data_IF_564629114959
#
_entry.id   IF_564629114959
#
_cell.length_a   1.000
_cell.length_b   1.000
_cell.length_c   1.000
_cell.angle_alpha   90.00
_cell.angle_beta   90.00
_cell.angle_gamma   90.00
#
_symmetry.space_group_name_H-M   'P 1'
#
loop_
_entity.id
_entity.type
_entity.pdbx_description
1 polymer ?
#
# COMPACT_ATOMS: atom_id res chain seq x y z
N UNK A 1 27.47 24.46 -6.57
CA UNK A 1 26.01 23.85 -5.73
C UNK A 1 25.02 23.83 -7.26
N UNK A 2 24.55 22.71 -7.51
CA UNK A 2 24.19 22.43 -8.54
C UNK A 2 22.63 22.42 -7.76
N UNK A 3 21.78 23.27 -8.64
CA UNK A 3 20.26 23.06 -7.64
C UNK A 3 19.56 21.48 -8.32
N UNK A 4 19.11 20.95 -7.12
CA UNK A 4 18.73 20.15 -7.03
C UNK A 4 16.76 20.12 -7.62
N UNK A 5 16.86 19.74 -9.28
CA UNK A 5 15.84 19.49 -9.36
C UNK A 5 14.75 19.00 -8.67
N UNK A 6 13.41 19.52 -8.00
CA UNK A 6 12.44 18.86 -7.65
C UNK A 6 11.94 17.80 -8.58
N UNK A 7 11.85 16.67 -8.35
CA UNK A 7 11.03 15.94 -8.86
C UNK A 7 9.84 16.14 -8.71
N UNK A 8 9.26 17.06 -10.35
CA UNK A 8 7.58 17.17 -10.38
C UNK A 8 6.60 16.31 -9.61
N UNK A 9 7.16 14.90 -9.55
CA UNK A 9 5.77 13.80 -10.00
C UNK A 9 6.95 12.55 -8.86
N UNK A 10 6.11 12.00 -8.21
CA UNK A 10 6.60 10.62 -7.69
C UNK A 10 6.83 9.45 -8.29
N UNK A 11 5.09 8.98 -9.53
CA UNK A 11 5.37 7.99 -10.00
C UNK A 11 4.65 8.12 -11.13
N UNK A 12 4.46 7.57 -12.29
CA UNK A 12 3.75 7.92 -13.51
C UNK A 12 3.09 6.74 -14.01
N UNK A 13 2.49 6.51 -14.35
CA UNK A 13 1.23 5.86 -14.40
C UNK A 13 0.53 5.61 -16.29
N UNK A 14 0.40 5.15 -17.28
CA UNK A 14 0.34 5.03 -18.29
C UNK A 14 -1.67 4.43 -18.70
N UNK A 15 -2.02 5.28 -18.65
CA UNK A 15 -3.66 4.75 -18.86
C UNK A 15 -4.17 5.11 -19.99
N UNK A 16 -5.23 4.26 -20.95
CA UNK A 16 -5.18 4.16 -22.37
C UNK A 16 -6.66 4.02 -22.06
N UNK A 17 -7.19 4.75 -23.39
CA UNK A 17 -9.03 4.87 -23.83
C UNK A 17 -9.20 4.06 -24.82
N UNK A 18 -9.57 3.10 -24.67
CA UNK A 18 -9.93 2.27 -26.00
C UNK A 18 -11.96 1.97 -26.02
N UNK A 19 -11.80 1.86 -27.11
CA UNK A 19 -13.34 2.15 -27.36
C UNK A 19 -13.06 2.35 -28.96
N UNK A 20 -14.74 2.23 -29.41
CA UNK A 20 -15.36 2.42 -30.88
C UNK A 20 -14.79 3.91 -30.93
N UNK A 21 -14.88 4.26 -32.36
CA UNK A 21 -15.15 6.03 -32.74
C UNK A 21 -16.24 6.42 -32.35
N UNK A 22 -16.00 7.90 -31.95
CA UNK A 22 -17.64 8.58 -31.83
C UNK A 22 -18.35 8.04 -30.06
N UNK A 23 -17.63 7.38 -29.53
CA UNK A 23 -18.00 7.52 -28.05
C UNK A 23 -17.79 8.33 -27.31
N UNK A 24 -16.67 9.19 -27.71
CA UNK A 24 -16.17 10.11 -27.07
C UNK A 24 -15.32 10.42 -25.79
N UNK A 25 -14.12 9.51 -25.89
CA UNK A 25 -12.85 9.42 -25.34
C UNK A 25 -12.20 10.79 -25.35
N UNK A 26 -12.18 11.35 -26.42
CA UNK A 26 -11.25 12.91 -26.67
C UNK A 26 -12.08 13.50 -25.62
N UNK A 27 -12.71 13.77 -26.01
CA UNK A 27 -13.89 14.43 -25.08
C UNK A 27 -13.93 14.35 -23.80
N UNK A 28 -13.76 13.15 -22.79
CA UNK A 28 -13.72 12.78 -21.99
C UNK A 28 -11.87 13.17 -21.37
N UNK A 29 -11.34 13.09 -22.07
CA UNK A 29 -9.97 13.20 -21.45
C UNK A 29 -9.62 14.51 -22.12
N UNK A 30 -10.62 15.91 -22.18
CA UNK A 30 -10.38 17.17 -22.29
C UNK A 30 -11.06 17.33 -20.98
N UNK A 31 -12.46 17.38 -21.16
CA UNK A 31 -12.75 16.83 -20.24
C UNK A 31 -11.75 17.32 -18.38
N UNK A 32 -11.35 15.67 -18.40
CA UNK A 32 -10.43 15.92 -17.14
C UNK A 32 -9.68 16.83 -17.05
N UNK A 33 -9.04 16.82 -18.48
CA UNK A 33 -7.34 17.48 -18.47
C UNK A 33 -7.89 19.23 -18.15
N UNK A 34 -8.84 19.73 -19.34
CA UNK A 34 -8.67 21.49 -19.59
C UNK A 34 -9.96 21.39 -18.85
N UNK A 35 -10.92 20.99 -18.05
CA UNK A 35 -12.06 21.20 -17.99
C UNK A 35 -13.10 21.28 -18.85
N UNK A 36 -12.52 21.37 -20.66
CA UNK A 36 -13.08 21.82 -21.69
C UNK A 36 -14.33 20.68 -22.14
N UNK A 37 -15.10 21.28 -22.95
CA UNK A 37 -16.00 20.35 -23.99
C UNK A 37 -16.45 21.01 -25.36
N UNK A 38 -16.43 20.44 -25.84
CA UNK A 38 -15.95 21.30 -27.53
C UNK A 38 -16.78 19.86 -28.59
N UNK A 39 -18.27 20.66 -28.96
CA UNK A 39 -19.45 20.10 -29.57
C UNK A 39 -18.59 19.59 -30.98
N UNK A 40 -17.85 20.04 -31.65
CA UNK A 40 -17.18 20.46 -32.86
C UNK A 40 -16.40 18.80 -32.89
N UNK A 41 -16.48 17.84 -33.51
CA UNK A 41 -16.46 16.76 -34.05
C UNK A 41 -15.19 16.66 -34.92
N UNK A 42 -14.05 17.04 -34.37
CA UNK A 42 -12.64 16.64 -34.71
C UNK A 42 -11.94 14.82 -34.66
N UNK A 43 -12.11 14.72 -35.70
CA UNK A 43 -11.83 13.12 -35.77
C UNK A 43 -9.72 12.87 -35.08
N UNK A 44 -10.01 12.20 -34.26
CA UNK A 44 -8.53 12.16 -33.44
C UNK A 44 -7.69 11.38 -34.50
N UNK A 45 -6.84 11.50 -35.76
CA UNK A 45 -5.64 10.82 -36.06
C UNK A 45 -4.96 10.16 -35.75
N UNK A 46 -5.03 8.81 -35.13
CA UNK A 46 -4.14 8.14 -34.71
C UNK A 46 -3.93 8.21 -33.21
N UNK A 47 -3.17 8.58 -32.51
CA UNK A 47 -2.88 8.73 -30.52
C UNK A 47 -2.72 9.85 -30.25
N UNK A 48 -3.43 10.39 -29.42
CA UNK A 48 -2.89 11.38 -28.77
C UNK A 48 -2.77 11.52 -27.35
N UNK A 49 -1.50 11.60 -26.69
CA UNK A 49 -1.27 11.86 -25.51
C UNK A 49 -1.17 13.13 -25.03
N UNK A 50 -2.27 13.29 -23.87
CA UNK A 50 -2.49 13.83 -22.28
C UNK A 50 -1.46 13.77 -20.98
N UNK A 51 -1.24 14.62 -20.68
CA UNK A 51 -0.30 14.41 -18.94
C UNK A 51 -1.00 15.35 -18.05
N UNK A 52 -0.86 14.64 -16.81
CA UNK A 52 -2.14 15.41 -15.80
C UNK A 52 -1.14 14.71 -14.52
N UNK A 53 -1.09 15.52 -14.02
CA UNK A 53 -0.41 15.12 -12.49
C UNK A 53 -1.67 15.30 -11.71
N UNK A 54 -2.12 14.22 -10.83
CA UNK A 54 -3.05 14.15 -10.15
C UNK A 54 -2.39 13.82 -7.96
N UNK A 55 -2.96 14.15 -7.00
CA UNK A 55 -2.40 13.55 -5.62
C UNK A 55 -3.50 12.72 -4.90
N UNK A 56 -2.83 11.59 -4.96
CA UNK A 56 -3.69 10.35 -4.15
C UNK A 56 -2.61 9.56 -3.20
N UNK A 57 -2.93 9.62 -1.61
CA UNK A 57 -2.41 9.38 -0.58
C UNK A 57 -1.55 10.50 -0.53
N UNK A 58 -1.04 11.63 -0.55
CA UNK A 58 0.10 12.67 -0.72
C UNK A 58 1.55 12.24 -1.48
N UNK A 59 0.96 11.17 -2.89
CA UNK A 59 2.16 10.99 -3.48
C UNK A 59 1.34 11.51 -4.98
N UNK A 60 2.25 12.17 -5.49
CA UNK A 60 2.03 13.16 -6.83
C UNK A 60 2.03 11.98 -8.09
N UNK A 61 1.22 11.80 -8.76
CA UNK A 61 1.09 10.89 -9.66
C UNK A 61 0.53 11.70 -10.94
N UNK A 62 1.96 11.50 -11.71
CA UNK A 62 1.78 12.05 -13.18
C UNK A 62 1.30 11.06 -14.15
N UNK A 63 0.24 10.85 -14.88
CA UNK A 63 -1.01 10.13 -15.76
C UNK A 63 -0.79 10.72 -17.30
N UNK A 64 -0.16 9.73 -17.69
CA UNK A 64 -0.46 9.78 -19.24
C UNK A 64 -1.40 9.18 -20.20
N UNK A 65 -1.93 9.93 -19.95
CA UNK A 65 -3.31 9.70 -21.35
C UNK A 65 -3.55 9.19 -22.32
N UNK A 66 -3.55 8.24 -22.90
CA UNK A 66 -3.45 7.71 -24.40
C UNK A 66 -5.07 7.99 -25.43
N UNK A 67 -5.36 8.81 -25.65
CA UNK A 67 -6.62 8.49 -26.72
C UNK A 67 -5.67 8.04 -27.77
N UNK A 68 -6.67 6.87 -27.81
CA UNK A 68 -6.36 5.86 -29.38
C UNK A 68 -7.40 5.62 -30.23
N UNK A 69 -7.72 6.36 -30.94
CA UNK A 69 -8.43 6.25 -32.50
C UNK A 69 -7.63 5.11 -33.73
N UNK A 70 -7.40 4.61 -33.83
CA UNK A 70 -6.91 3.79 -34.77
C UNK A 70 -7.92 3.53 -35.89
N UNK A 71 -7.57 4.15 -36.74
CA UNK A 71 -8.31 3.20 -38.15
C UNK A 71 -8.25 1.88 -38.43
N UNK A 72 -8.88 1.04 -38.31
CA UNK A 72 -8.62 -0.57 -38.96
C UNK A 72 -7.86 -0.91 -40.03
N UNK A 73 -7.13 0.06 -41.13
CA UNK A 73 -6.37 -0.76 -41.27
C UNK A 73 -4.90 -0.01 -40.76
N UNK A 74 -4.26 0.88 -40.16
CA UNK A 74 -3.52 0.59 -39.04
C UNK A 74 -3.06 -0.10 -37.65
N UNK A 75 -4.11 -1.32 -37.65
CA UNK A 75 -4.45 -2.21 -36.44
C UNK A 75 -2.69 -2.96 -36.45
N UNK A 76 -1.84 -2.91 -37.46
CA UNK A 76 -0.40 -3.50 -36.85
C UNK A 76 0.08 -2.60 -35.45
N UNK A 77 -0.32 -1.41 -35.59
CA UNK A 77 0.51 -0.38 -34.92
C UNK A 77 0.13 -0.34 -33.34
N UNK A 78 -1.67 -1.28 -32.85
CA UNK A 78 -1.85 -0.92 -32.26
C UNK A 78 -1.27 -1.78 -30.67
N UNK A 79 -0.33 -2.93 -30.57
CA UNK A 79 0.44 -3.35 -29.65
C UNK A 79 1.31 -2.54 -29.35
N UNK A 80 2.29 -1.89 -29.55
CA UNK A 80 2.80 -0.71 -29.41
C UNK A 80 2.28 0.20 -28.66
N UNK A 81 0.90 0.43 -27.98
CA UNK A 81 0.08 1.71 -27.38
C UNK A 81 -0.26 1.00 -26.19
N UNK A 82 -0.69 -0.78 -26.03
CA UNK A 82 -0.69 -1.57 -25.35
C UNK A 82 0.22 -1.59 -24.06
N UNK A 83 1.43 -1.82 -25.09
CA UNK A 83 2.51 -2.05 -23.84
C UNK A 83 3.06 -0.84 -22.69
N UNK A 84 3.02 -1.75 -21.38
CA UNK A 84 3.20 -1.21 -20.38
C UNK A 84 1.92 -0.18 -20.21
N UNK A 85 1.11 -0.68 -20.02
CA UNK A 85 -0.29 0.32 -19.91
C UNK A 85 -0.18 -0.49 -18.48
N UNK A 86 -0.90 0.53 -17.61
CA UNK A 86 -1.42 0.19 -16.26
C UNK A 86 -2.46 -0.08 -15.82
N UNK A 87 -3.56 1.20 -16.40
CA UNK A 87 -4.65 0.73 -16.65
C UNK A 87 -5.26 1.26 -18.11
N UNK A 88 -6.77 0.74 -18.36
CA UNK A 88 -7.83 1.14 -19.44
C UNK A 88 -8.66 1.22 -19.08
N UNK A 89 -9.52 2.14 -19.64
CA UNK A 89 -10.68 2.31 -19.57
C UNK A 89 -11.36 1.82 -21.06
N UNK A 90 -12.37 1.39 -21.14
CA UNK A 90 -13.34 0.18 -21.96
C UNK A 90 -14.41 1.36 -21.90
N UNK A 91 -14.53 2.50 -23.06
CA UNK A 91 -15.52 3.22 -23.68
C UNK A 91 -16.32 3.07 -24.27
N UNK A 92 -17.71 2.73 -24.14
CA UNK A 92 -19.17 2.94 -25.10
C UNK A 92 -20.06 3.92 -24.69
N UNK A 93 -20.54 4.23 -25.77
CA UNK A 93 -21.69 5.36 -25.91
C UNK A 93 -22.99 4.62 -25.79
N UNK A 94 -23.87 5.33 -24.57
CA UNK A 94 -25.00 4.57 -24.39
C UNK A 94 -26.11 4.36 -25.26
N UNK A 95 -25.96 5.34 -26.30
CA UNK A 95 -26.86 5.57 -27.26
C UNK A 95 -26.49 5.38 -28.71
N UNK A 96 -25.94 4.22 -28.63
CA UNK A 96 -24.95 2.70 -30.07
C UNK A 96 -24.40 2.33 -29.14
N UNK A 97 -25.70 1.01 -29.79
CA UNK A 97 -25.35 -1.01 -29.24
C UNK A 97 -24.42 -0.95 -29.86
N UNK A 98 -23.95 -0.84 -30.99
CA UNK A 98 -22.29 -1.57 -32.05
C UNK A 98 -20.91 -1.02 -31.27
N UNK A 99 -21.31 0.35 -30.27
CA UNK A 99 -19.97 0.25 -29.96
C UNK A 99 -20.17 -0.32 -28.37
N UNK A 100 -20.97 -0.63 -27.69
CA UNK A 100 -21.34 -1.94 -26.66
C UNK A 100 -20.74 -2.91 -27.10
N UNK A 101 -21.49 -3.63 -28.33
CA UNK A 101 -21.20 -5.13 -28.98
C UNK A 101 -19.55 -5.05 -28.98
N UNK A 102 -18.62 -3.69 -29.45
CA UNK A 102 -17.40 -4.30 -29.84
C UNK A 102 -16.34 -4.39 -28.44
N UNK A 103 -16.66 -4.06 -27.54
CA UNK A 103 -16.07 -3.81 -25.61
C UNK A 103 -15.78 -5.58 -25.67
N UNK A 104 -16.52 -6.32 -25.92
CA UNK A 104 -16.67 -7.94 -25.59
C UNK A 104 -15.81 -8.38 -27.14
N UNK A 105 -16.53 -7.92 -28.63
CA UNK A 105 -15.96 -9.08 -29.37
C UNK A 105 -14.32 -8.28 -30.20
N UNK A 106 -14.19 -7.44 -29.30
CA UNK A 106 -12.96 -6.42 -30.30
C UNK A 106 -11.99 -6.21 -29.20
N UNK A 107 -12.28 -5.45 -28.33
CA UNK A 107 -11.81 -4.36 -27.73
C UNK A 107 -10.95 -5.35 -26.21
N UNK A 108 -11.28 -6.37 -25.67
CA UNK A 108 -11.05 -7.08 -24.66
C UNK A 108 -10.17 -8.19 -25.24
N UNK A 109 -10.57 -8.57 -26.79
CA UNK A 109 -9.42 -9.79 -26.96
C UNK A 109 -8.18 -8.58 -27.43
N UNK A 110 -7.85 -7.52 -27.83
CA UNK A 110 -6.77 -6.58 -27.62
C UNK A 110 -6.03 -6.57 -26.26
N UNK A 111 -7.01 -6.60 -25.71
CA UNK A 111 -6.20 -6.07 -24.21
C UNK A 111 -5.14 -7.58 -23.57
N UNK A 112 -6.33 -8.76 -23.86
CA UNK A 112 -5.78 -9.71 -23.31
C UNK A 112 -4.49 -10.54 -24.36
N UNK A 113 -4.48 -9.84 -25.66
CA UNK A 113 -3.33 -10.12 -26.64
C UNK A 113 -2.18 -8.88 -26.08
N UNK A 114 -2.22 -7.68 -25.75
CA UNK A 114 -1.32 -7.01 -25.82
C UNK A 114 -0.75 -6.55 -24.39
N UNK A 115 -1.55 -6.63 -23.29
CA UNK A 115 -0.66 -6.14 -22.19
C UNK A 115 -0.74 -7.44 -21.20
N UNK A 116 -0.31 -6.77 -20.13
CA UNK A 116 0.04 -7.84 -18.42
C UNK A 116 -1.12 -8.15 -18.59
N UNK A 117 -1.35 -9.19 -17.10
CA UNK A 117 -2.41 -9.74 -17.03
C UNK A 117 -2.59 -9.10 -15.59
N UNK A 118 -1.91 -7.99 -15.03
CA UNK A 118 -2.16 -7.03 -14.01
C UNK A 118 -2.47 -5.76 -14.35
N UNK A 119 -3.43 -5.22 -15.25
CA UNK A 119 -3.77 -4.13 -16.11
C UNK A 119 -5.00 -3.98 -15.45
N UNK A 120 -5.32 -2.68 -14.62
CA UNK A 120 -6.57 -2.64 -14.33
C UNK A 120 -7.28 -1.85 -15.06
N UNK A 121 -8.76 -2.05 -15.12
CA UNK A 121 -9.44 -2.08 -15.83
C UNK A 121 -10.93 -1.27 -15.46
N UNK A 122 -11.54 -0.18 -15.93
CA UNK A 122 -12.99 0.17 -15.66
C UNK A 122 -13.53 0.36 -17.01
N UNK A 123 -14.73 -0.41 -17.04
CA UNK A 123 -16.03 -0.07 -18.02
C UNK A 123 -16.80 1.12 -17.95
N UNK A 124 -17.00 2.41 -18.90
CA UNK A 124 -17.48 3.03 -18.74
C UNK A 124 -18.82 3.26 -20.41
N UNK A 125 -19.77 3.46 -19.80
CA UNK A 125 -21.15 4.22 -20.44
C UNK A 125 -20.88 5.22 -20.55
N UNK A 126 -20.18 6.43 -21.97
CA UNK A 126 -20.61 7.34 -21.98
C UNK A 126 -21.78 7.93 -22.49
N UNK A 127 -21.86 9.81 -22.59
CA UNK A 127 -23.39 10.21 -23.10
C UNK A 127 -24.53 9.96 -22.33
N UNK A 128 -24.66 9.77 -21.07
CA UNK A 128 -25.46 9.32 -20.05
C UNK A 128 -26.44 10.85 -19.81
N UNK A 129 -26.13 11.70 -20.25
CA UNK A 129 -27.05 13.43 -20.44
C UNK A 129 -28.07 13.21 -21.76
N UNK A 130 -27.78 11.84 -22.58
CA UNK A 130 -28.38 11.73 -23.57
C UNK A 130 -29.58 10.44 -23.57
N UNK A 131 -30.12 10.66 -22.09
CA UNK A 131 -30.85 9.79 -21.35
C UNK A 131 -31.97 9.39 -22.80
N UNK A 132 -33.08 10.42 -23.38
CA UNK A 132 -33.72 10.15 -24.64
C UNK A 132 -33.75 9.35 -25.46
N UNK A 133 -32.06 8.61 -25.73
CA UNK A 133 -31.62 8.13 -26.89
C UNK A 133 -30.94 7.43 -26.54
N UNK A 134 -31.24 6.33 -25.20
CA UNK A 134 -30.46 5.62 -24.81
C UNK A 134 -31.27 4.05 -24.83
N UNK A 135 -30.02 3.25 -25.52
CA UNK A 135 -30.14 2.05 -26.20
C UNK A 135 -29.39 0.71 -25.50
N UNK A 136 -28.33 0.87 -24.68
CA UNK A 136 -28.15 0.17 -23.76
C UNK A 136 -28.49 0.81 -21.94
N UNK A 137 -29.41 -0.24 -21.37
CA UNK A 137 -29.69 0.09 -20.17
C UNK A 137 -28.89 0.26 -19.33
N UNK A 138 -28.40 0.54 -17.66
CA UNK A 138 -27.62 0.94 -16.96
C UNK A 138 -27.14 -0.76 -16.42
N UNK A 139 -28.10 -1.22 -16.47
CA UNK A 139 -27.88 -3.39 -16.23
C UNK A 139 -27.21 -3.46 -16.98
N UNK A 140 -27.30 -3.43 -18.60
CA UNK A 140 -26.74 -4.28 -19.31
C UNK A 140 -25.57 -3.45 -19.13
N UNK A 141 -24.87 -3.10 -18.89
CA UNK A 141 -23.42 -2.02 -18.78
C UNK A 141 -22.92 -2.96 -17.40
N UNK A 142 -23.70 -3.29 -16.13
CA UNK A 142 -23.57 -3.77 -14.73
C UNK A 142 -23.09 -4.77 -15.13
N UNK A 143 -24.24 -5.50 -15.69
CA UNK A 143 -24.40 -7.26 -15.92
C UNK A 143 -23.09 -7.54 -17.06
N UNK A 144 -22.33 -6.64 -17.65
CA UNK A 144 -20.94 -7.10 -18.87
C UNK A 144 -19.62 -6.63 -17.76
N UNK A 145 -19.86 -5.69 -17.07
CA UNK A 145 -18.94 -5.55 -15.88
C UNK A 145 -18.53 -6.52 -14.56
N UNK A 146 -19.48 -7.00 -14.31
CA UNK A 146 -19.82 -7.99 -13.07
C UNK A 146 -19.23 -9.50 -13.94
N UNK A 147 -19.08 -9.29 -15.25
CA UNK A 147 -18.96 -10.44 -15.75
C UNK A 147 -17.41 -10.62 -16.19
N UNK A 148 -16.81 -9.59 -16.22
CA UNK A 148 -15.42 -8.87 -16.16
C UNK A 148 -14.65 -9.03 -14.87
N UNK A 149 -15.62 -9.26 -13.57
CA UNK A 149 -15.00 -8.49 -12.81
C UNK A 149 -14.61 -6.95 -12.51
N UNK A 150 -14.51 -6.10 -13.53
CA UNK A 150 -14.19 -4.63 -13.50
C UNK A 150 -15.42 -3.91 -12.63
N UNK A 151 -14.74 -2.69 -12.30
CA UNK A 151 -15.70 -1.03 -12.10
C UNK A 151 -16.63 -0.91 -13.24
N UNK A 152 -17.75 -0.30 -12.84
CA UNK A 152 -18.68 0.00 -14.30
C UNK A 152 -18.77 1.49 -13.85
N UNK A 153 -19.13 2.65 -14.28
CA UNK A 153 -19.97 3.95 -14.44
C UNK A 153 -20.23 3.98 -15.43
N UNK A 154 -21.32 5.22 -15.53
CA UNK A 154 -22.01 5.81 -16.96
C UNK A 154 -21.59 7.65 -16.18
N UNK A 155 -21.13 7.94 -17.58
CA UNK A 155 -20.30 9.17 -17.13
C UNK A 155 -20.85 10.63 -18.43
N UNK A 156 -20.89 11.53 -18.51
CA UNK A 156 -20.85 12.39 -18.92
C UNK A 156 -19.71 13.50 -19.47
N UNK A 157 -18.95 13.71 -20.28
CA UNK A 157 -18.24 14.43 -20.86
C UNK A 157 -18.77 15.54 -20.76
N UNK A 158 -20.12 16.23 -21.16
CA UNK A 158 -20.62 17.26 -21.55
C UNK A 158 -21.23 17.71 -20.20
N UNK A 159 -21.90 17.17 -19.13
CA UNK A 159 -22.67 17.53 -18.20
C UNK A 159 -21.29 17.05 -16.98
N UNK A 160 -20.16 17.17 -16.90
CA UNK A 160 -19.18 16.92 -16.02
C UNK A 160 -18.64 15.23 -14.75
N UNK A 161 -20.33 14.54 -15.55
CA UNK A 161 -20.83 13.73 -14.64
C UNK A 161 -19.60 12.22 -14.45
N UNK A 162 -19.39 12.24 -13.16
CA UNK A 162 -18.25 10.82 -12.71
C UNK A 162 -16.97 10.87 -13.57
N UNK A 163 -16.19 12.27 -14.23
CA UNK A 163 -15.53 12.02 -14.98
C UNK A 163 -13.95 12.50 -14.18
N UNK A 164 -13.75 13.24 -12.57
CA UNK A 164 -12.79 13.28 -12.14
C UNK A 164 -12.89 11.53 -11.50
N UNK A 165 -13.98 10.90 -10.94
CA UNK A 165 -14.33 9.87 -10.23
C UNK A 165 -13.95 8.26 -10.82
N UNK A 166 -13.98 8.44 -12.12
CA UNK A 166 -13.28 7.20 -12.64
C UNK A 166 -11.83 7.35 -12.75
N UNK A 167 -11.08 8.78 -13.01
CA UNK A 167 -9.55 8.51 -13.59
C UNK A 167 -9.08 8.57 -11.66
N UNK A 168 -9.91 9.13 -10.83
CA UNK A 168 -9.08 8.85 -9.36
C UNK A 168 -9.14 7.15 -8.97
N UNK A 169 -10.11 6.61 -9.27
CA UNK A 169 -10.78 5.64 -9.48
C UNK A 169 -9.49 4.13 -9.61
N UNK A 170 -9.15 4.42 -10.65
CA UNK A 170 -8.65 3.57 -11.80
C UNK A 170 -7.03 4.05 -10.96
N UNK A 171 -6.22 5.17 -10.83
CA UNK A 171 -5.04 5.67 -10.89
C UNK A 171 -4.77 5.05 -9.22
N UNK A 172 -6.10 4.54 -8.48
CA UNK A 172 -5.92 4.42 -6.99
C UNK A 172 -6.17 2.76 -7.12
N UNK A 173 -6.66 2.02 -7.89
CA UNK A 173 -6.22 0.54 -8.29
C UNK A 173 -5.10 0.41 -8.88
N UNK A 174 -4.10 1.01 -9.44
CA UNK A 174 -3.30 0.96 -10.14
C UNK A 174 -1.94 1.42 -8.90
N UNK A 175 -2.09 1.91 -8.02
CA UNK A 175 -1.62 2.70 -7.15
C UNK A 175 -1.68 1.50 -5.81
N UNK A 176 -2.47 0.89 -5.77
CA UNK A 176 -2.47 -0.24 -4.71
C UNK A 176 -1.82 -2.02 -5.56
N UNK A 177 -2.44 -1.80 -6.80
CA UNK A 177 -1.55 -2.93 -7.13
C UNK A 177 0.09 -2.86 -7.47
N UNK A 178 0.07 -1.93 -7.74
CA UNK A 178 1.64 -1.44 -8.45
C UNK A 178 2.91 -2.27 -7.16
N UNK A 179 2.33 -2.71 -5.91
CA UNK A 179 2.98 -3.02 -4.28
C UNK A 179 2.17 -4.01 -3.66
N UNK A 180 1.78 -5.53 -4.61
CA UNK A 180 0.93 -5.56 -3.93
C UNK A 180 1.62 -6.72 -2.64
N UNK A 181 2.97 -7.09 -2.85
CA UNK A 181 4.21 -7.43 -1.80
C UNK A 181 4.61 -6.52 -0.99
N UNK A 182 4.74 -4.81 -1.44
CA UNK A 182 5.00 -3.85 -0.89
C UNK A 182 3.73 -3.59 0.26
N UNK A 183 2.86 -3.27 -0.53
CA UNK A 183 1.69 -2.40 0.22
C UNK A 183 1.18 -3.66 1.06
N UNK A 184 1.64 -4.88 1.32
CA UNK A 184 0.92 -5.80 1.81
C UNK A 184 2.21 -5.61 3.40
N UNK A 185 3.20 -5.39 3.40
CA UNK A 185 3.93 -5.10 4.41
C UNK A 185 3.74 -3.84 4.97
N UNK A 186 3.93 -3.14 4.33
CA UNK A 186 2.91 -1.77 4.72
C UNK A 186 1.57 -1.68 5.55
N UNK A 187 0.96 -2.33 4.97
CA UNK A 187 -0.58 -3.19 6.05
C UNK A 187 -0.19 -3.84 6.80
N UNK A 188 0.75 -4.63 7.00
CA UNK A 188 1.18 -6.17 7.93
C UNK A 188 1.60 -4.75 9.03
N UNK A 189 2.41 -4.37 8.94
CA UNK A 189 3.17 -3.52 9.94
C UNK A 189 2.50 -2.35 10.42
N UNK A 190 1.46 -1.90 9.93
CA UNK A 190 0.73 -1.10 10.59
C UNK A 190 -0.24 -2.01 11.26
N UNK A 191 -0.60 -2.69 11.29
CA UNK A 191 -1.73 -3.63 11.66
C UNK A 191 -0.89 -4.33 13.54
N UNK A 192 0.25 -4.34 13.14
CA UNK A 192 0.50 -5.11 13.81
C UNK A 192 1.27 -3.62 15.29
N UNK A 193 2.03 -2.71 14.88
CA UNK A 193 1.90 -1.64 15.97
C UNK A 193 0.50 -0.91 16.18
N UNK A 194 -0.73 -1.36 15.33
CA UNK A 194 -2.18 -0.93 16.32
C UNK A 194 -2.21 -2.12 17.04
N UNK A 195 -1.73 -3.22 17.01
CA UNK A 195 -1.84 -4.44 18.13
C UNK A 195 -1.41 -3.98 19.27
N UNK A 196 -0.29 -3.54 19.52
CA UNK A 196 1.01 -2.78 20.39
C UNK A 196 -0.10 -1.90 21.23
N UNK A 197 -0.86 -1.25 20.66
CA UNK A 197 -1.20 0.31 20.65
C UNK A 197 -2.96 -0.41 21.47
N UNK A 198 -3.72 -1.44 21.09
CA UNK A 198 -4.93 -0.96 21.61
C UNK A 198 -4.59 -2.60 23.07
N UNK A 199 -3.30 -3.16 22.51
CA UNK A 199 -3.39 -4.16 23.48
C UNK A 199 -2.51 -3.34 25.08
N UNK A 200 -1.83 -2.40 24.47
CA UNK A 200 -1.02 -1.58 26.22
C UNK A 200 -0.25 -2.99 26.97
N UNK A 201 -0.04 -3.81 26.26
CA UNK A 201 1.23 -4.94 26.68
C UNK A 201 2.38 -4.58 26.50
N UNK A 202 3.59 -4.69 27.34
CA UNK A 202 4.51 -4.58 27.57
C UNK A 202 5.09 -2.88 27.61
N UNK A 203 4.50 -2.25 27.77
CA UNK A 203 4.36 -0.37 27.78
C UNK A 203 5.75 -0.28 29.26
N UNK A 204 6.41 0.32 28.74
CA UNK A 204 7.53 0.71 29.95
C UNK A 204 7.48 1.87 30.52
N UNK A 205 6.54 2.61 29.92
CA UNK A 205 6.28 4.02 30.79
C UNK A 205 4.74 4.40 30.84
N UNK A 206 4.12 5.81 31.88
CA UNK A 206 2.93 6.22 31.82
C UNK A 206 2.96 7.37 31.56
N UNK A 207 2.02 7.96 30.45
CA UNK A 207 1.61 9.42 30.44
C UNK A 207 0.59 10.20 31.03
N UNK A 208 0.44 11.19 31.33
CA UNK A 208 -1.16 11.92 32.23
C UNK A 208 -1.60 12.52 31.30
N UNK A 209 -2.78 12.82 31.48
CA UNK A 209 -3.77 13.60 30.50
C UNK A 209 -5.02 13.90 30.80
N UNK A 210 -6.23 15.00 30.91
CA UNK A 210 -7.28 15.25 31.01
C UNK A 210 -8.04 14.36 30.77
N UNK A 211 -8.80 13.86 31.91
CA UNK A 211 -10.10 13.24 31.57
C UNK A 211 -11.18 13.61 30.68
N UNK A 212 -11.43 13.18 29.86
CA UNK A 212 -12.75 13.60 28.67
C UNK A 212 -14.26 13.76 29.52
N UNK A 213 -14.10 12.84 30.80
CA UNK A 213 -15.64 12.46 31.42
C UNK A 213 -15.55 14.07 32.53
N UNK A 214 -13.91 14.14 33.03
CA UNK A 214 -13.93 14.73 34.35
C UNK A 214 -12.61 15.57 34.26
N UNK A 215 -12.64 16.84 33.56
CA UNK A 215 -11.48 17.55 33.20
C UNK A 215 -10.41 17.66 34.53
N UNK A 216 -11.45 17.43 35.98
CA UNK A 216 -10.23 17.99 37.14
C UNK A 216 -9.43 16.44 37.33
N UNK A 217 -9.78 15.26 36.39
CA UNK A 217 -9.12 13.99 37.16
C UNK A 217 -7.71 14.05 35.95
N UNK A 218 -6.77 13.32 36.33
CA UNK A 218 -6.21 12.55 35.39
C UNK A 218 -6.24 10.94 35.56
N UNK A 219 -6.03 11.21 34.02
CA UNK A 219 -6.10 9.54 33.55
C UNK A 219 -4.65 8.89 33.04
N UNK A 220 -3.91 7.99 33.52
CA UNK A 220 -2.89 7.26 33.15
C UNK A 220 -2.83 6.85 32.09
N UNK A 221 -1.73 6.96 30.71
CA UNK A 221 -2.05 6.23 29.62
C UNK A 221 -0.31 5.59 29.44
N UNK A 222 -0.94 4.08 29.22
CA UNK A 222 0.77 2.79 29.20
C UNK A 222 1.36 3.22 27.92
N UNK A 223 2.25 3.88 27.60
CA UNK A 223 3.07 3.48 25.99
C UNK A 223 4.33 3.32 25.87
N UNK A 224 4.92 3.12 24.80
CA UNK A 224 6.20 2.26 24.58
C UNK A 224 7.00 3.30 24.54
N UNK A 225 8.06 3.93 25.47
CA UNK A 225 9.43 4.71 24.94
C UNK A 225 9.56 4.62 24.01
N UNK A 226 10.12 3.63 23.64
CA UNK A 226 11.19 3.14 22.15
C UNK A 226 10.05 3.74 21.06
N UNK A 227 9.11 3.99 20.79
CA UNK A 227 7.91 4.06 19.47
C UNK A 227 8.44 5.79 19.76
N UNK A 228 7.61 6.20 20.90
CA UNK A 228 7.76 7.47 21.20
C UNK A 228 9.01 8.66 20.78
N UNK A 229 10.20 7.34 21.45
CA UNK A 229 11.65 8.33 21.09
C UNK A 229 11.94 8.41 19.51
N UNK A 230 11.69 7.21 18.82
CA UNK A 230 11.84 7.36 17.46
C UNK A 230 11.03 8.09 16.80
N UNK A 231 9.52 7.98 16.78
CA UNK A 231 8.60 8.93 16.30
C UNK A 231 8.82 10.42 16.35
N UNK A 232 8.99 10.93 17.25
CA UNK A 232 9.00 11.94 17.78
C UNK A 232 10.97 12.96 18.01
N UNK A 233 11.55 11.75 17.60
CA UNK A 233 12.98 12.19 17.71
C UNK A 233 13.53 12.83 18.98
N UNK A 234 13.48 12.36 19.92
CA UNK A 234 13.42 13.13 21.04
C UNK A 234 13.85 11.84 21.88
N UNK A 235 14.82 12.59 23.26
CA UNK A 235 15.51 11.52 23.66
C UNK A 235 14.74 11.57 25.22
N UNK A 236 14.96 10.07 26.32
CA UNK A 236 14.08 9.83 27.45
C UNK A 236 13.87 10.88 28.25
N UNK A 237 15.18 12.18 28.66
CA UNK A 237 14.63 13.07 29.71
C UNK A 237 13.46 14.02 29.04
N UNK A 238 13.72 14.34 27.66
CA UNK A 238 12.61 15.04 27.04
C UNK A 238 11.11 14.31 27.16
N UNK A 239 11.04 13.06 26.86
CA UNK A 239 9.76 12.22 27.11
C UNK A 239 9.77 12.48 28.86
N UNK A 240 10.01 12.45 29.33
CA UNK A 240 9.90 12.29 31.22
C UNK A 240 9.68 14.34 31.48
N UNK A 241 9.84 14.87 30.92
CA UNK A 241 9.57 16.28 31.46
C UNK A 241 8.74 17.13 30.23
N UNK A 242 9.24 17.26 29.20
CA UNK A 242 8.90 18.32 28.60
C UNK A 242 7.58 17.82 27.45
N UNK A 243 7.61 16.11 27.40
CA UNK A 243 6.33 15.45 26.24
C UNK A 243 5.57 15.57 27.52
N UNK A 244 5.57 14.96 28.84
CA UNK A 244 4.81 14.77 29.75
C UNK A 244 4.21 15.76 30.18
N UNK A 245 4.63 16.93 30.26
CA UNK A 245 4.14 18.44 30.71
C UNK A 245 2.74 18.86 30.10
N UNK A 246 3.50 18.83 28.53
CA UNK A 246 2.43 19.41 27.61
C UNK A 246 1.28 18.13 27.15
N UNK A 247 1.28 16.48 27.37
CA UNK A 247 0.30 15.85 27.26
C UNK A 247 -0.48 16.15 28.73
N UNK A 248 -0.03 16.61 29.68
CA UNK A 248 -1.02 16.79 30.84
C UNK A 248 -1.77 17.20 30.75
N UNK A 249 -1.72 18.71 29.80
CA UNK A 249 -2.86 19.64 29.39
C UNK A 249 -3.79 19.65 28.85
N UNK A 250 -3.53 18.52 27.77
CA UNK A 250 -5.05 18.24 26.99
C UNK A 250 -5.87 17.17 27.32
N UNK A 251 -6.80 16.94 26.46
CA UNK A 251 -7.63 15.83 26.48
C UNK A 251 -7.37 14.63 26.36
N UNK A 252 -7.70 13.60 26.52
CA UNK A 252 -7.55 12.58 26.36
C UNK A 252 -8.14 12.04 25.00
N UNK A 253 -8.98 12.57 24.29
CA UNK A 253 -9.43 12.70 22.96
C UNK A 253 -7.83 13.19 21.88
N UNK A 254 -7.38 14.13 22.05
CA UNK A 254 -6.49 15.11 21.58
C UNK A 254 -5.31 14.17 21.77
N UNK A 255 -4.89 13.63 23.22
CA UNK A 255 -3.89 12.65 23.19
C UNK A 255 -3.78 10.82 22.48
N UNK A 256 -4.78 10.80 22.61
CA UNK A 256 -5.18 9.76 21.80
C UNK A 256 -5.42 9.65 20.16
N UNK A 257 -5.06 11.14 19.80
CA UNK A 257 -4.92 10.93 17.78
C UNK A 257 -3.77 11.05 18.10
N UNK A 258 -2.88 11.84 18.83
CA UNK A 258 -1.35 11.82 18.41
C UNK A 258 -0.46 10.49 18.45
N UNK A 259 -1.13 9.70 19.83
CA UNK A 259 -0.48 8.72 20.01
C UNK A 259 -1.14 7.55 18.87
N UNK A 260 -2.28 7.74 17.88
CA UNK A 260 -2.44 6.52 17.20
C UNK A 260 -1.37 7.23 15.79
N UNK A 261 -1.73 8.18 15.54
CA UNK A 261 -0.53 8.85 14.38
C UNK A 261 1.23 8.46 14.83
N UNK A 262 1.35 8.55 16.23
CA UNK A 262 2.63 8.19 16.46
C UNK A 262 2.91 6.35 16.34
N UNK A 263 1.71 6.04 16.54
CA UNK A 263 2.27 4.47 16.47
C UNK A 263 1.72 3.99 14.95
N UNK A 264 1.00 4.14 14.42
CA UNK A 264 0.55 3.54 12.86
C UNK A 264 0.53 4.80 11.60
N UNK A 265 0.81 5.88 12.46
CA UNK A 265 1.09 7.04 11.32
C UNK A 265 -0.70 7.44 10.15
N UNK A 266 -1.72 7.14 10.82
CA UNK A 266 -2.66 7.26 10.05
C UNK A 266 -3.68 7.51 11.39
N UNK A 267 -4.10 8.93 11.11
CA UNK A 267 -5.08 9.54 11.59
C UNK A 267 -6.64 9.53 10.59
N UNK A 268 -7.90 9.90 11.34
CA UNK A 268 -8.99 10.02 10.63
C UNK A 268 -9.37 11.47 9.59
N UNK A 269 -10.05 11.52 8.66
CA UNK A 269 -9.84 12.89 8.31
C UNK A 269 -10.46 14.18 9.31
N UNK A 270 -11.01 13.66 9.95
CA UNK A 270 -12.38 14.12 10.94
C UNK A 270 -10.90 14.48 12.06
N UNK A 271 -10.28 14.12 12.66
CA UNK A 271 -8.85 14.72 13.35
C UNK A 271 -8.09 14.94 12.74
N UNK A 272 -7.93 15.43 11.70
CA UNK A 272 -6.93 15.75 10.76
C UNK A 272 -6.54 17.47 11.53
N UNK A 273 -7.42 17.99 12.08
CA UNK A 273 -7.27 19.66 12.57
C UNK A 273 -6.68 19.46 13.58
N UNK A 274 -6.49 18.62 15.18
CA UNK A 274 -6.28 17.77 15.81
C UNK A 274 -4.38 17.66 15.72
N UNK A 275 -4.31 17.15 14.61
CA UNK A 275 -3.21 16.68 14.45
C UNK A 275 -1.80 17.99 14.05
N UNK A 276 -2.96 18.68 13.31
CA UNK A 276 -2.23 19.86 13.09
C UNK A 276 -1.83 20.74 13.69
N UNK A 277 -2.81 20.90 14.99
CA UNK A 277 -2.42 21.65 15.99
C UNK A 277 -1.26 21.04 16.86
N UNK A 278 -1.31 19.43 17.11
CA UNK A 278 0.10 19.29 17.55
C UNK A 278 1.26 19.46 17.23
N UNK A 279 1.50 19.80 15.77
CA UNK A 279 2.31 20.59 14.98
C UNK A 279 3.03 21.44 16.04
N UNK A 280 1.89 22.57 16.46
CA UNK A 280 2.27 23.73 17.10
C UNK A 280 2.93 23.50 18.36
N UNK A 281 2.30 22.53 19.25
CA UNK A 281 2.42 22.45 20.97
C UNK A 281 3.87 21.66 20.89
N UNK A 282 3.98 20.96 19.41
CA UNK A 282 5.29 20.22 19.85
C UNK A 282 6.70 20.85 19.15
N UNK A 283 6.16 21.89 18.73
CA UNK A 283 7.23 22.33 17.69
C UNK A 283 8.86 22.82 18.74
N UNK A 284 8.27 22.84 20.07
CA UNK A 284 10.11 23.13 20.99
C UNK A 284 10.13 21.93 21.58
N UNK A 285 9.98 20.93 21.28
CA UNK A 285 10.28 19.81 21.80
C UNK A 285 10.47 18.73 20.53
N UNK A 286 10.17 19.15 19.31
CA UNK A 286 10.64 17.98 18.13
C UNK A 286 10.41 18.96 16.83
N UNK A 287 11.19 18.34 16.03
CA UNK A 287 11.36 19.20 14.56
C UNK A 287 10.59 18.21 13.36
N UNK A 288 9.47 17.73 13.70
CA UNK A 288 9.34 16.96 12.98
C UNK A 288 8.22 17.33 12.44
N UNK A 289 8.02 17.02 10.84
CA UNK A 289 7.24 17.20 9.91
C UNK A 289 5.75 16.32 9.94
N UNK A 290 5.06 16.86 10.65
CA UNK A 290 3.46 15.82 10.96
C UNK A 290 2.65 14.77 9.49
N UNK A 291 3.68 14.48 9.35
CA UNK A 291 3.30 13.86 7.74
C UNK A 291 2.25 12.72 8.29
N UNK A 292 1.44 12.53 7.35
CA UNK A 292 0.40 11.29 7.04
C UNK A 292 0.74 10.47 6.19
N UNK A 293 0.25 9.30 6.40
CA UNK A 293 0.75 8.09 5.25
C UNK A 293 2.06 7.15 5.76
N UNK A 294 1.20 5.97 5.36
CA UNK A 294 2.46 4.58 5.53
C UNK A 294 3.71 5.11 5.05
N UNK A 295 3.96 5.56 4.53
CA UNK A 295 5.37 5.84 3.64
C UNK A 295 6.67 7.03 4.60
N UNK A 296 5.77 7.81 5.43
CA UNK A 296 6.48 7.94 6.85
C UNK A 296 6.82 7.47 7.86
N UNK A 297 5.68 6.56 7.68
CA UNK A 297 5.94 5.96 8.96
C UNK A 297 6.74 4.97 9.25
N UNK A 298 6.68 4.17 7.85
CA UNK A 298 8.19 3.14 7.82
C UNK A 298 9.51 3.46 7.17
N UNK A 299 9.66 5.04 6.60
CA UNK A 299 10.44 5.19 6.76
C UNK A 299 11.67 5.80 8.16
N UNK A 300 10.47 6.16 9.65
CA UNK A 300 11.28 6.55 10.61
C UNK A 300 10.97 4.70 11.38
N UNK A 301 10.18 3.79 11.27
CA UNK A 301 10.63 2.77 11.53
C UNK A 301 11.60 1.83 11.11
N UNK A 302 12.19 1.49 9.68
CA UNK A 302 13.39 2.02 9.33
C UNK A 302 14.72 2.52 10.25
N UNK A 303 14.43 3.69 10.44
CA UNK A 303 15.23 3.94 11.46
C UNK A 303 15.60 3.10 12.45
N UNK A 304 14.42 3.12 13.31
CA UNK A 304 14.00 2.23 14.94
C UNK A 304 15.02 1.28 14.58
N UNK A 305 14.44 -0.46 13.09
CA UNK A 305 14.88 -1.21 12.71
C UNK A 305 16.70 -0.99 12.55
N UNK A 306 17.30 -0.34 12.56
CA UNK A 306 18.56 0.24 11.69
C UNK A 306 19.34 0.17 12.90
N UNK A 307 18.58 0.86 14.37
CA UNK A 307 19.95 1.30 15.09
C UNK A 307 20.24 0.02 16.12
N UNK A 308 21.19 0.11 16.33
CA UNK A 308 22.21 -0.94 16.99
C UNK A 308 21.77 -0.85 18.64
N UNK A 309 21.99 0.69 18.98
CA UNK A 309 21.97 1.24 20.17
C UNK A 309 20.12 0.80 20.87
N UNK A 310 19.04 0.74 20.04
CA UNK A 310 18.18 0.50 20.55
C UNK A 310 17.50 -0.97 20.74
N UNK A 311 18.41 -1.95 20.48
CA UNK A 311 18.18 -3.35 20.58
C UNK A 311 18.08 -3.64 21.90
N UNK A 312 17.53 -4.42 22.53
CA UNK A 312 16.66 -4.22 23.63
C UNK A 312 17.23 -5.45 24.03
N UNK A 313 17.16 -6.66 22.92
CA UNK A 313 17.27 -8.54 23.68
C UNK A 313 18.24 -8.99 22.76
N UNK A 314 18.80 -10.20 23.08
CA UNK A 314 19.93 -10.75 22.61
C UNK A 314 19.41 -12.38 22.27
N UNK A 315 19.27 -13.17 21.70
CA UNK A 315 19.28 -14.11 20.90
C UNK A 315 21.11 -15.06 20.72
N UNK A 316 21.43 -16.53 21.47
CA UNK A 316 22.01 -16.92 20.94
C UNK A 316 22.12 -18.38 20.46
N UNK A 317 22.78 -18.36 18.89
CA UNK A 317 22.79 -19.71 18.21
C UNK A 317 24.09 -20.32 17.91
N UNK A 318 24.61 -21.53 18.33
CA UNK A 318 25.66 -22.08 18.22
C UNK A 318 26.97 -20.87 18.41
N UNK A 319 26.76 -20.47 19.65
CA UNK A 319 27.85 -19.27 19.77
C UNK A 319 28.03 -17.87 19.19
N UNK A 320 27.05 -17.35 18.36
CA UNK A 320 27.02 -16.58 17.86
C UNK A 320 25.86 -15.92 18.37
N UNK A 321 25.83 -14.43 18.76
CA UNK A 321 25.09 -13.54 19.59
C UNK A 321 24.78 -13.00 18.15
N UNK A 322 22.89 -12.60 18.34
CA UNK A 322 22.06 -11.90 17.37
C UNK A 322 21.01 -11.05 18.28
N UNK A 323 21.50 -9.71 18.31
CA UNK A 323 20.82 -8.59 18.89
C UNK A 323 19.42 -8.17 17.92
N UNK A 324 18.48 -7.83 18.70
CA UNK A 324 17.06 -7.39 18.38
C UNK A 324 16.10 -7.01 19.19
N UNK A 325 15.06 -6.56 18.65
CA UNK A 325 13.89 -5.33 19.38
C UNK A 325 13.22 -6.70 20.00
N UNK A 326 12.57 -6.14 21.65
CA UNK A 326 11.76 -7.31 22.38
C UNK A 326 10.27 -7.17 21.44
N UNK A 327 9.66 -5.39 21.54
CA UNK A 327 8.39 -5.29 20.72
C UNK A 327 8.13 -5.73 19.14
N UNK A 328 9.27 -6.22 17.81
CA UNK A 328 9.38 -6.60 17.19
C UNK A 328 9.43 -8.09 16.88
N UNK A 329 9.84 -8.66 18.18
CA UNK A 329 9.82 -10.33 18.73
C UNK A 329 7.98 -10.32 19.07
N UNK A 330 7.44 -9.79 20.46
CA UNK A 330 6.24 -9.66 20.79
C UNK A 330 5.05 -9.48 19.43
N UNK A 331 5.07 -8.55 18.69
CA UNK A 331 4.30 -8.42 17.96
C UNK A 331 4.55 -9.53 16.47
N UNK A 332 5.13 -10.21 16.13
CA UNK A 332 5.07 -11.48 15.08
C UNK A 332 5.03 -12.01 15.58
N UNK A 333 5.12 -13.10 16.90
CA UNK A 333 5.33 -14.36 17.24
C UNK A 333 4.53 -14.44 18.77
N UNK A 334 3.78 -15.58 18.89
CA UNK A 334 2.87 -15.76 19.78
C UNK A 334 3.87 -16.36 21.12
N UNK A 335 4.60 -17.13 20.30
CA UNK A 335 5.89 -17.78 21.62
C UNK A 335 6.63 -16.94 22.18
N UNK A 336 7.53 -15.87 21.45
CA UNK A 336 7.86 -14.68 21.84
C UNK A 336 7.05 -14.07 23.44
N UNK A 337 5.90 -13.72 22.82
CA UNK A 337 4.93 -13.19 23.49
C UNK A 337 4.36 -14.13 24.64
N UNK A 338 4.24 -14.68 24.70
CA UNK A 338 4.05 -16.10 25.68
C UNK A 338 5.39 -15.97 26.77
N UNK A 339 6.01 -16.32 26.15
CA UNK A 339 7.80 -16.36 26.92
C UNK A 339 7.92 -15.06 28.18
N UNK A 340 7.59 -13.73 26.97
CA UNK A 340 8.03 -12.40 28.05
C UNK A 340 6.85 -12.88 29.07
N UNK A 341 5.65 -12.86 28.42
CA UNK A 341 4.45 -12.84 30.07
C UNK A 341 5.03 -13.38 31.01
N UNK A 342 5.59 -14.64 30.85
CA UNK A 342 5.46 -15.37 31.94
C UNK A 342 6.75 -15.06 33.11
N UNK A 343 7.67 -14.63 32.36
CA UNK A 343 9.04 -14.15 33.20
C UNK A 343 8.80 -13.12 33.73
N UNK A 344 9.10 -12.85 34.85
CA UNK A 344 9.11 -12.51 36.24
C UNK A 344 10.63 -11.70 36.43
N UNK A 345 11.38 -12.26 35.10
CA UNK A 345 12.99 -11.72 34.85
C UNK A 345 12.99 -10.75 34.49
N UNK A 346 13.56 -9.39 34.58
CA UNK A 346 13.98 -8.06 33.98
C UNK A 346 15.40 -8.44 33.34
N UNK A 347 15.82 -9.74 33.33
CA UNK A 347 17.37 -9.99 32.83
C UNK A 347 17.17 -10.00 30.91
N UNK A 348 17.76 -8.93 30.75
CA UNK A 348 18.07 -9.14 28.99
C UNK A 348 19.31 -9.70 28.43
N UNK A 349 18.67 -11.38 28.82
CA UNK A 349 19.77 -12.11 28.60
C UNK A 349 19.16 -13.58 28.60
N UNK A 350 19.68 -14.27 27.06
CA UNK A 350 19.95 -15.08 25.95
C UNK A 350 19.00 -16.56 26.65
N UNK A 351 18.79 -16.89 25.11
CA UNK A 351 18.34 -18.33 25.03
C UNK A 351 18.76 -18.85 24.01
N UNK A 352 19.20 -19.77 24.39
CA UNK A 352 20.71 -20.72 23.30
C UNK A 352 19.95 -21.40 22.47
N UNK A 353 19.83 -21.42 21.06
CA UNK A 353 19.28 -21.80 20.23
C UNK A 353 19.95 -22.96 19.57
N UNK A 354 20.34 -24.08 20.13
CA UNK A 354 21.72 -24.85 19.61
C UNK A 354 21.12 -26.14 18.95
N UNK A 355 19.87 -26.50 18.36
CA UNK A 355 20.15 -27.41 17.46
C UNK A 355 19.84 -26.95 15.62
N UNK A 356 19.52 -25.59 15.44
CA UNK A 356 19.33 -24.77 14.31
C UNK A 356 20.72 -24.18 13.66
N UNK A 357 20.66 -24.17 12.13
CA UNK A 357 21.73 -23.02 11.70
C UNK A 357 21.81 -21.45 11.71
N UNK A 358 22.38 -20.86 12.39
CA UNK A 358 22.52 -19.58 12.25
C UNK A 358 22.29 -18.75 11.39
N UNK A 359 22.39 -18.87 10.28
CA UNK A 359 21.51 -18.37 9.26
C UNK A 359 20.12 -18.75 8.90
N UNK A 360 19.18 -19.28 9.11
CA UNK A 360 18.13 -19.18 9.43
C UNK A 360 17.22 -18.58 10.12
N UNK A 361 18.02 -18.72 11.73
CA UNK A 361 17.80 -17.59 12.60
C UNK A 361 17.70 -15.90 12.18
N UNK A 362 19.08 -16.08 11.55
CA UNK A 362 19.21 -14.73 10.96
C UNK A 362 18.38 -14.27 9.54
N UNK A 363 17.97 -15.24 8.88
CA UNK A 363 16.65 -15.29 7.91
C UNK A 363 15.49 -15.14 8.92
N UNK A 364 15.02 -15.61 9.82
CA UNK A 364 13.81 -15.39 10.61
C UNK A 364 13.62 -13.87 11.32
N UNK A 365 14.83 -13.60 11.49
CA UNK A 365 15.19 -12.58 12.48
C UNK A 365 14.66 -11.22 11.65
N UNK A 366 15.47 -10.96 10.18
CA UNK A 366 15.60 -10.62 8.82
C UNK A 366 14.02 -10.05 8.61
N UNK A 367 13.25 -11.48 8.51
CA UNK A 367 11.91 -11.80 8.11
C UNK A 367 11.18 -10.65 9.33
N UNK A 368 11.18 -10.52 10.12
CA UNK A 368 10.39 -10.13 11.15
C UNK A 368 10.75 -8.30 11.28
N UNK A 369 11.28 -8.12 10.77
CA UNK A 369 11.70 -6.34 10.42
C UNK A 369 10.93 -6.02 8.99
N UNK A 370 11.55 -7.13 7.92
CA UNK A 370 11.21 -6.86 6.79
C UNK A 370 10.23 -7.23 6.02
N UNK A 371 9.47 -8.59 6.59
CA UNK A 371 8.45 -9.13 6.15
C UNK A 371 8.87 -9.78 4.53
N UNK A 372 10.38 -10.08 4.37
CA UNK A 372 10.75 -10.50 3.45
C UNK A 372 11.60 -11.68 3.81
N UNK A 373 12.10 -12.54 3.58
CA UNK A 373 13.06 -13.79 3.35
C UNK A 373 14.34 -13.08 2.14
N UNK A 374 15.71 -13.27 2.98
CA UNK A 374 16.92 -12.88 2.46
C UNK A 374 16.58 -14.12 1.08
N UNK A 375 17.40 -13.52 0.06
CA UNK A 375 17.76 -14.15 -1.19
C UNK A 375 18.94 -15.48 -0.52
N UNK A 376 18.08 -16.31 0.44
CA UNK A 376 19.55 -17.12 1.03
C UNK A 376 19.95 -18.26 0.09
N UNK A 377 21.37 -18.17 0.13
CA UNK A 377 22.35 -18.98 -1.08
C UNK A 377 21.76 -20.50 -0.71
N UNK A 378 21.07 -20.50 -1.82
CA UNK A 378 20.82 -22.28 -2.71
C UNK A 378 20.80 -23.38 -1.19
N UNK A 379 20.84 -23.28 -0.43
CA UNK A 379 20.80 -24.47 1.11
C UNK A 379 19.88 -25.04 1.66
N UNK A 380 19.25 -23.94 2.17
CA UNK A 380 17.99 -23.86 3.45
C UNK A 380 16.59 -24.37 2.50
N UNK A 381 16.24 -25.73 3.06
CA UNK A 381 15.27 -25.67 2.18
C UNK A 381 13.69 -25.33 3.05
N UNK A 382 12.69 -25.45 2.00
CA UNK A 382 11.61 -24.93 2.65
C UNK A 382 10.71 -25.24 3.74
N UNK A 383 11.65 -26.91 4.09
CA UNK A 383 11.53 -27.80 5.60
C UNK A 383 11.83 -27.03 6.74
N UNK A 384 13.29 -26.39 6.22
CA UNK A 384 13.86 -25.93 7.74
C UNK A 384 13.02 -24.60 7.96
N UNK A 385 12.53 -23.55 6.93
CA UNK A 385 11.77 -22.39 7.47
C UNK A 385 10.64 -22.58 8.04
N UNK A 386 9.67 -23.65 6.86
CA UNK A 386 8.44 -24.26 8.07
C UNK A 386 8.62 -24.60 9.25
N UNK A 387 9.62 -25.65 9.31
CA UNK A 387 9.95 -26.05 10.92
C UNK A 387 10.09 -24.64 11.99
N UNK A 388 11.00 -23.49 11.10
CA UNK A 388 11.16 -22.64 11.90
C UNK A 388 9.76 -22.21 12.60
N UNK A 389 8.74 -21.65 11.63
CA UNK A 389 7.52 -21.09 11.44
C UNK A 389 6.62 -21.52 12.12
N UNK A 390 6.99 -23.04 12.34
CA UNK A 390 5.76 -23.71 13.57
C UNK A 390 6.03 -24.21 14.21
N UNK A 391 7.62 -23.50 14.82
CA UNK A 391 8.90 -23.58 16.14
C UNK A 391 7.92 -22.18 16.54
N UNK A 392 8.43 -21.55 15.98
CA UNK A 392 8.32 -19.93 16.68
C UNK A 392 6.71 -19.01 16.67
N UNK A 393 5.63 -20.15 15.95
CA UNK A 393 4.72 -20.06 15.91
C UNK A 393 3.80 -18.48 15.42
N UNK A 394 4.59 -18.19 14.37
CA UNK A 394 4.51 -17.47 13.31
C UNK A 394 2.73 -17.35 12.31
N UNK A 395 2.25 -16.54 13.01
CA UNK A 395 1.08 -16.20 12.25
C UNK A 395 0.94 -15.34 11.20
N UNK A 396 1.47 -15.31 10.58
CA UNK A 396 1.43 -14.53 8.89
C UNK A 396 1.12 -15.40 8.15
N UNK A 397 -0.13 -14.77 7.45
CA UNK A 397 -0.40 -15.04 5.83
C UNK A 397 0.57 -15.12 4.44
N UNK A 398 1.38 -14.20 4.82
CA UNK A 398 2.51 -13.75 4.05
C UNK A 398 3.02 -14.83 3.64
N UNK A 399 3.90 -15.57 5.15
CA UNK A 399 5.00 -16.26 5.45
C UNK A 399 4.60 -17.74 4.86
N UNK A 400 2.56 -17.73 5.20
CA UNK A 400 2.16 -18.76 4.99
C UNK A 400 2.46 -19.13 3.00
N UNK A 401 2.40 -17.67 2.30
CA UNK A 401 2.12 -17.87 0.68
C UNK A 401 3.33 -17.68 -0.04
N UNK A 402 4.26 -17.05 1.03
CA UNK A 402 5.73 -17.64 0.69
C UNK A 402 6.40 -18.60 0.49
N UNK A 403 5.98 -19.30 1.83
CA UNK A 403 6.15 -21.04 1.82
C UNK A 403 5.65 -21.85 0.46
N UNK A 404 4.35 -21.76 0.28
CA UNK A 404 3.76 -22.48 -0.47
C UNK A 404 3.97 -21.95 -1.91
N UNK A 405 4.63 -20.94 -2.21
CA UNK A 405 4.82 -20.74 -3.56
C UNK A 405 6.22 -21.11 -3.73
N UNK A 406 7.26 -21.21 -2.73
CA UNK A 406 8.52 -22.01 -2.41
C UNK A 406 8.22 -23.48 -2.52
N UNK A 407 7.57 -24.34 -2.01
CA UNK A 407 7.05 -26.03 -2.78
C UNK A 407 6.55 -25.74 -3.90
N UNK A 408 5.27 -24.89 -5.14
CA UNK A 408 5.51 -24.86 -5.88
C UNK A 408 6.80 -24.86 -6.83
N UNK A 409 7.57 -24.01 -6.64
CA UNK A 409 8.64 -23.73 -7.24
C UNK A 409 9.65 -25.10 -7.24
N UNK A 410 9.97 -25.88 -5.75
CA UNK A 410 10.68 -27.12 -5.64
C UNK A 410 9.90 -28.18 -6.20
N UNK A 411 8.79 -28.27 -6.50
CA UNK A 411 7.80 -29.24 -7.38
C UNK A 411 8.36 -29.47 -9.08
N UNK A 412 8.40 -28.09 -9.73
CA UNK A 412 8.47 -27.85 -10.65
C UNK A 412 9.79 -28.07 -11.15
N UNK A 413 10.71 -27.72 -10.17
CA UNK A 413 12.21 -28.20 -10.54
C UNK A 413 12.12 -29.34 -10.61
N UNK A 414 11.96 -29.94 -9.60
CA UNK A 414 11.58 -31.77 -9.68
C UNK A 414 11.28 -32.46 -11.43
N UNK A 415 10.48 -31.76 -11.22
CA UNK A 415 9.02 -31.64 -12.50
C UNK A 415 10.29 -31.87 -14.06
N UNK A 416 10.67 -30.66 -13.80
CA UNK A 416 11.78 -30.16 -14.89
C UNK A 416 13.03 -31.12 -15.07
N UNK A 417 13.94 -31.73 -14.02
CA UNK A 417 14.74 -32.68 -13.84
C UNK A 417 14.66 -34.10 -14.53
N UNK A 418 13.50 -34.97 -14.34
CA UNK A 418 12.41 -36.28 -14.21
C UNK A 418 12.48 -36.09 -15.92
N UNK A 419 12.18 -35.07 -16.46
CA UNK A 419 12.02 -34.39 -17.81
C UNK A 419 12.92 -34.44 -18.44
N UNK A 420 14.53 -33.96 -17.75
CA UNK A 420 15.65 -34.39 -18.94
C UNK A 420 16.24 -35.48 -18.30
N UNK A 421 15.79 -36.30 -17.65
CA UNK A 421 16.33 -37.61 -17.42
C UNK A 421 15.87 -38.78 -18.09
N UNK A 422 14.58 -38.28 -18.23
CA UNK A 422 13.82 -39.23 -19.66
C UNK A 422 13.96 -39.01 -21.04
N UNK A 423 14.44 -37.73 -21.36
CA UNK A 423 15.37 -37.41 -22.50
C UNK A 423 16.75 -37.80 -23.14
N UNK A 424 17.62 -37.81 -21.83
CA UNK A 424 18.83 -38.52 -22.12
C UNK A 424 18.39 -40.16 -22.08
#
# INVERSE_FOLDING_TARGET
MEKEEEKEYDLLFKILLVGFFEVGKTQILSKFCDNQFTEEYMRTLGAALKMKTIEIDSTRIQLQLWDITIPERFRLISPMYYRGAQGIFLVYDITNKESFENINNYWLKEIKEYTNENVEMILIGNKCDLEEKREISKEKGKELADELNIPFYEVSAKNNINIDNIFIELTRNIFENLDEDENMIKYTIQNDFQKLFERKEFCDFEIECKDDQNPLNKIKIPIHKLIIQNRLKINENQIENELYSILSQNSQKEVDILLKWIYFGKVSYQDLSILKEWKNKLSNICKIEFKIGIKSFLKDLEILMNSEETKDFQIISNNQEIKVHKLILITRSELFRGMFNISEDKSNSVHEYSNKQTETIQSLIHFFYTDNIPKIKKKIIYEELKECVDYFQLNSERLIKIIQKLKLKKKEKKLKRKKKEQKE
#
